data_IF_277352489209
#
_entry.id   IF_277352489209
#
_cell.length_a   1.000
_cell.length_b   1.000
_cell.length_c   1.000
_cell.angle_alpha   90.00
_cell.angle_beta   90.00
_cell.angle_gamma   90.00
#
_symmetry.space_group_name_H-M   'P 1'
#
loop_
_entity.id
_entity.type
_entity.pdbx_description
1 polymer ?
#
# COMPACT_ATOMS: atom_id res chain seq x y z
N UNK A 1 -63.18 0.90 24.60
CA UNK A 1 -61.94 1.89 24.93
C UNK A 1 -61.13 0.50 25.34
N UNK A 2 -60.57 -0.41 24.38
CA UNK A 2 -59.01 -0.80 24.75
C UNK A 2 -58.67 -0.93 23.77
N UNK A 3 -57.34 0.15 24.06
CA UNK A 3 -56.18 0.01 22.61
C UNK A 3 -55.42 -0.99 22.76
N UNK A 4 -55.04 -1.68 22.15
CA UNK A 4 -54.12 -2.86 22.29
C UNK A 4 -52.46 -2.61 21.60
N UNK A 5 -52.07 -2.14 22.48
CA UNK A 5 -50.67 -1.55 22.12
C UNK A 5 -49.35 -2.58 21.62
N UNK A 6 -49.39 -2.93 20.40
CA UNK A 6 -48.78 -4.06 19.61
C UNK A 6 -47.31 -3.26 19.98
N UNK A 7 -46.47 -3.86 20.29
CA UNK A 7 -44.70 -3.51 20.87
C UNK A 7 -44.01 -4.44 20.22
N UNK A 8 -43.63 -3.69 19.07
CA UNK A 8 -42.82 -4.74 18.19
C UNK A 8 -41.24 -4.49 19.14
N UNK A 9 -40.86 -5.25 19.96
CA UNK A 9 -39.74 -5.50 20.22
C UNK A 9 -38.44 -5.65 19.15
N UNK A 10 -37.77 -4.97 18.95
CA UNK A 10 -36.61 -4.83 18.27
C UNK A 10 -35.63 -5.23 18.85
N UNK A 11 -34.79 -6.32 18.81
CA UNK A 11 -33.95 -7.04 19.19
C UNK A 11 -32.65 -6.16 19.12
N UNK A 12 -32.05 -6.12 20.67
CA UNK A 12 -30.52 -5.55 20.33
C UNK A 12 -30.06 -6.87 20.18
N UNK A 13 -29.39 -7.19 19.09
CA UNK A 13 -28.27 -7.89 18.81
C UNK A 13 -26.28 -7.33 18.98
N UNK A 14 -26.01 -7.64 20.26
CA UNK A 14 -24.52 -6.84 20.78
C UNK A 14 -23.81 -7.29 19.31
N UNK A 15 -22.79 -6.09 19.73
CA UNK A 15 -21.75 -6.66 18.91
C UNK A 15 -21.48 -5.67 17.69
N UNK A 16 -20.49 -4.73 17.32
CA UNK A 16 -19.86 -4.16 16.54
C UNK A 16 -20.07 -3.63 15.27
N UNK A 17 -21.19 -2.17 14.90
CA UNK A 17 -20.72 -1.66 13.45
C UNK A 17 -19.34 -1.34 13.48
N UNK A 18 -19.14 -2.26 12.33
CA UNK A 18 -17.62 -1.77 11.03
C UNK A 18 -18.68 -2.36 10.01
N UNK A 19 -19.49 -1.30 9.57
CA UNK A 19 -19.94 -1.60 8.05
C UNK A 19 -18.54 -2.18 7.16
N UNK A 20 -18.38 -2.97 6.96
CA UNK A 20 -18.17 -3.50 5.43
C UNK A 20 -17.76 -2.25 4.64
N UNK A 21 -16.23 -1.97 4.68
CA UNK A 21 -15.72 -1.83 3.71
C UNK A 21 -14.95 -3.26 3.28
N UNK A 22 -14.87 -3.99 2.29
CA UNK A 22 -14.45 -5.23 2.00
C UNK A 22 -12.95 -4.28 1.39
N UNK A 23 -12.08 -4.87 2.58
CA UNK A 23 -10.74 -4.89 2.51
C UNK A 23 -9.84 -3.86 1.06
N UNK A 24 -9.40 -2.88 1.03
CA UNK A 24 -9.06 -2.66 -0.53
C UNK A 24 -8.17 -3.85 -0.97
N UNK A 25 -7.41 -3.94 0.24
CA UNK A 25 -5.70 -5.02 0.15
C UNK A 25 -6.84 -6.41 -1.04
N UNK A 26 -7.22 -6.75 0.07
CA UNK A 26 -8.43 -8.58 -0.33
C UNK A 26 -9.06 -7.95 -1.97
N UNK A 27 -9.40 -7.07 -2.25
CA UNK A 27 -9.72 -6.86 -3.92
C UNK A 27 -8.65 -6.27 -4.59
N UNK A 28 -7.57 -5.74 -4.23
CA UNK A 28 -6.73 -5.44 -5.33
C UNK A 28 -5.83 -7.03 -5.88
N UNK A 29 -5.77 -7.75 -4.38
CA UNK A 29 -5.21 -9.13 -4.00
C UNK A 29 -5.83 -10.06 -5.04
N UNK A 30 -7.10 -10.14 -5.60
CA UNK A 30 -8.00 -11.01 -6.09
C UNK A 30 -8.08 -10.82 -7.46
N UNK A 31 -7.65 -9.39 -7.76
CA UNK A 31 -8.07 -8.49 -9.49
C UNK A 31 -6.62 -8.49 -10.10
N UNK A 32 -5.69 -8.84 -9.41
CA UNK A 32 -4.38 -7.80 -9.68
C UNK A 32 -3.17 -9.05 -9.47
N UNK A 33 -2.48 -8.94 -10.42
CA UNK A 33 -1.21 -10.07 -10.77
C UNK A 33 0.33 -9.65 -9.09
N UNK A 34 0.45 -10.38 -8.41
CA UNK A 34 1.83 -10.09 -7.25
C UNK A 34 2.42 -10.16 -8.32
N UNK A 35 3.60 -9.11 -7.77
CA UNK A 35 4.20 -8.22 -9.09
C UNK A 35 6.05 -8.23 -8.43
N UNK A 36 5.78 -7.75 -7.01
CA UNK A 36 6.97 -7.54 -6.35
C UNK A 36 6.62 -7.29 -4.76
N UNK A 37 7.39 -6.89 -3.68
CA UNK A 37 7.32 -6.55 -2.10
C UNK A 37 8.54 -5.74 -1.71
N UNK A 38 8.55 -5.14 -0.78
CA UNK A 38 9.25 -4.09 -0.10
C UNK A 38 8.93 -4.22 0.68
N UNK A 39 10.23 -4.91 1.75
CA UNK A 39 10.28 -4.77 3.45
C UNK A 39 10.72 -3.86 3.83
N UNK A 40 9.80 -3.34 5.34
CA UNK A 40 10.36 -2.29 6.01
C UNK A 40 12.27 -2.44 6.43
N UNK A 41 12.53 -1.37 6.60
CA UNK A 41 14.10 -1.02 7.38
C UNK A 41 14.13 -1.37 8.57
N UNK A 42 12.95 -0.82 8.98
CA UNK A 42 12.70 -1.01 10.52
C UNK A 42 11.72 -2.05 11.47
N UNK A 43 10.87 -3.06 10.70
CA UNK A 43 10.45 -4.24 10.96
C UNK A 43 10.37 -5.06 9.70
N UNK A 44 11.00 -6.04 9.68
CA UNK A 44 11.18 -6.94 8.62
C UNK A 44 9.88 -7.73 8.67
N UNK A 45 9.07 -7.66 9.03
CA UNK A 45 7.48 -8.29 8.96
C UNK A 45 6.16 -7.41 8.81
N UNK A 46 6.55 -5.85 8.19
CA UNK A 46 5.89 -5.36 7.63
C UNK A 46 6.82 -4.56 6.20
N UNK A 47 5.59 -5.14 4.92
CA UNK A 47 5.80 -4.67 3.80
C UNK A 47 4.67 -4.26 3.04
N UNK A 48 5.59 -3.38 2.25
CA UNK A 48 4.72 -2.78 0.54
C UNK A 48 4.57 -4.25 0.15
N UNK A 49 3.07 -3.92 -0.55
CA UNK A 49 3.23 -5.24 -1.64
C UNK A 49 2.46 -4.20 -3.05
N UNK A 50 3.29 -4.87 -4.08
CA UNK A 50 3.01 -3.99 -5.37
C UNK A 50 1.99 -5.14 -6.41
N UNK A 51 0.93 -4.76 -7.05
CA UNK A 51 0.19 -5.65 -8.00
C UNK A 51 0.80 -5.27 -9.52
N UNK A 52 0.03 -5.93 -10.53
CA UNK A 52 0.25 -5.54 -11.72
C UNK A 52 -1.03 -5.31 -11.91
N UNK A 53 -1.57 -4.06 -12.80
CA UNK A 53 -2.89 -4.15 -13.45
C UNK A 53 -2.70 -4.12 -15.04
N UNK A 54 -2.57 -5.22 -15.70
CA UNK A 54 -2.31 -5.49 -17.21
C UNK A 54 -3.03 -4.63 -17.93
N UNK A 55 -2.57 -3.94 -19.16
CA UNK A 55 -3.45 -3.54 -20.45
C UNK A 55 -4.61 -2.27 -19.36
N UNK A 56 -4.52 -1.29 -18.23
CA UNK A 56 -5.15 -0.62 -17.48
C UNK A 56 -4.82 0.57 -16.82
N UNK A 57 -4.68 1.66 -17.98
CA UNK A 57 -4.28 2.81 -17.30
C UNK A 57 -4.30 3.09 -16.03
N UNK A 58 -3.86 3.97 -15.23
CA UNK A 58 -4.26 4.66 -14.03
C UNK A 58 -5.85 5.06 -13.95
N UNK A 59 -6.69 5.94 -14.78
CA UNK A 59 -7.28 6.39 -14.83
C UNK A 59 -8.78 5.01 -14.40
N UNK A 60 -8.24 3.86 -15.16
CA UNK A 60 -9.06 2.61 -15.34
C UNK A 60 -8.93 2.08 -14.02
N UNK A 61 -7.77 2.06 -13.75
CA UNK A 61 -7.48 1.41 -12.02
C UNK A 61 -8.16 1.90 -10.76
N UNK A 62 -7.85 3.74 -10.69
CA UNK A 62 -8.47 4.79 -9.82
C UNK A 62 -9.74 4.55 -9.79
N UNK A 63 -10.51 4.50 -11.11
CA UNK A 63 -11.90 4.61 -11.05
C UNK A 63 -12.32 3.13 -10.50
N UNK A 64 -11.78 1.73 -10.93
CA UNK A 64 -11.97 0.60 -10.05
C UNK A 64 -12.02 0.36 -8.63
N UNK A 65 -10.94 1.11 -8.35
CA UNK A 65 -10.89 0.81 -6.75
C UNK A 65 -12.23 1.68 -5.88
N UNK A 66 -11.94 3.44 -6.88
CA UNK A 66 -13.23 3.90 -6.32
C UNK A 66 -14.41 3.34 -6.06
N UNK A 67 -14.89 2.97 -7.19
CA UNK A 67 -16.26 2.00 -7.27
C UNK A 67 -16.47 0.96 -6.20
N UNK A 68 -15.15 0.11 -6.06
CA UNK A 68 -15.47 -0.84 -5.07
C UNK A 68 -15.40 -0.37 -3.54
N UNK A 69 -14.17 0.61 -3.16
CA UNK A 69 -14.64 1.27 -1.61
C UNK A 69 -13.85 3.05 -1.95
N UNK A 70 -14.79 3.83 -1.39
CA UNK A 70 -14.49 5.09 -1.32
C UNK A 70 -13.39 5.88 -0.56
N UNK A 71 -12.22 5.97 -0.96
CA UNK A 71 -10.87 6.97 -0.22
C UNK A 71 -11.16 7.67 0.28
N UNK A 72 -10.85 7.97 1.80
CA UNK A 72 -10.67 8.67 2.68
C UNK A 72 -10.20 9.83 1.53
N UNK A 73 -8.96 10.01 1.27
CA UNK A 73 -8.07 11.09 0.31
C UNK A 73 -7.90 10.92 -0.60
N UNK A 74 -7.61 11.75 -1.94
CA UNK A 74 -7.00 11.28 -3.30
C UNK A 74 -6.19 12.53 -3.49
N UNK A 75 -5.33 12.06 -4.33
CA UNK A 75 -4.34 12.97 -4.58
C UNK A 75 -4.95 13.08 -6.08
N UNK A 76 -4.34 14.25 -6.60
CA UNK A 76 -4.05 14.71 -8.30
C UNK A 76 -3.47 13.49 -8.87
N UNK A 77 -3.87 13.08 -10.06
CA UNK A 77 -2.67 12.67 -11.24
C UNK A 77 -1.37 13.55 -11.32
N UNK A 78 -0.47 12.87 -11.17
CA UNK A 78 0.97 14.15 -11.55
C UNK A 78 1.99 13.19 -11.32
N UNK A 79 3.27 13.47 -12.25
CA UNK A 79 4.10 12.59 -12.72
C UNK A 79 3.37 11.16 -13.19
N UNK A 80 2.83 10.71 -13.87
CA UNK A 80 2.00 9.56 -14.12
C UNK A 80 2.02 8.65 -12.56
N UNK A 81 1.86 8.72 -11.83
CA UNK A 81 1.12 8.79 -10.12
C UNK A 81 0.20 9.29 -9.52
N UNK A 82 -0.61 8.49 -9.19
CA UNK A 82 -1.18 8.77 -8.23
C UNK A 82 -2.07 7.90 -6.60
N UNK A 83 -1.99 8.60 -6.18
CA UNK A 83 -2.30 8.27 -4.09
C UNK A 83 -3.61 8.09 -3.67
N UNK A 84 -4.13 7.02 -3.47
CA UNK A 84 -5.49 6.87 -2.97
C UNK A 84 -5.33 6.01 -1.57
N UNK A 85 -5.79 6.96 -0.83
CA UNK A 85 -5.55 6.71 1.33
C UNK A 85 -7.00 6.24 1.73
N UNK A 86 -6.85 5.07 1.89
CA UNK A 86 -7.82 4.32 3.07
C UNK A 86 -8.00 4.52 4.46
N UNK A 87 -8.50 4.02 5.07
CA UNK A 87 -8.49 4.17 6.66
C UNK A 87 -7.25 3.94 7.02
N UNK A 88 -6.48 2.75 6.77
CA UNK A 88 -4.96 2.13 7.12
C UNK A 88 -4.05 1.75 6.31
N UNK A 89 -5.02 2.15 4.86
CA UNK A 89 -3.79 1.69 3.94
C UNK A 89 -3.46 2.64 2.78
N UNK A 90 -2.31 2.97 2.25
CA UNK A 90 -2.29 4.13 1.44
C UNK A 90 -2.21 2.66 -0.53
N UNK A 91 -2.96 3.37 -1.52
CA UNK A 91 -2.91 2.63 -2.94
C UNK A 91 -2.14 3.96 -3.39
N UNK A 92 -0.90 3.32 -4.00
CA UNK A 92 0.13 4.26 -5.29
C UNK A 92 -0.04 3.50 -6.87
N UNK A 93 -1.05 4.67 -7.21
CA UNK A 93 -0.89 3.92 -8.39
C UNK A 93 0.26 4.83 -9.56
N UNK A 94 1.15 3.52 -10.47
CA UNK A 94 2.14 4.24 -10.81
C UNK A 94 2.19 3.67 -12.56
N UNK A 95 2.32 4.17 -13.25
CA UNK A 95 2.45 3.92 -14.98
C UNK A 95 3.65 2.85 -14.71
N UNK A 96 3.68 1.87 -15.45
CA UNK A 96 4.13 0.61 -15.71
C UNK A 96 5.57 1.44 -16.41
N UNK A 97 6.77 0.93 -16.25
CA UNK A 97 7.61 1.87 -17.04
C UNK A 97 8.45 0.00 -17.68
N UNK A 98 8.11 -0.82 -17.56
CA UNK A 98 8.36 -1.86 -18.56
C UNK A 98 7.01 -1.84 -19.84
N UNK A 99 5.93 -1.31 -19.34
CA UNK A 99 5.05 -1.46 -20.09
C UNK A 99 3.86 0.19 -20.37
N UNK A 100 3.94 0.83 -20.71
CA UNK A 100 3.37 2.17 -20.67
C UNK A 100 1.13 1.67 -20.44
N UNK A 101 1.12 0.68 -20.91
CA UNK A 101 -0.13 0.56 -21.14
C UNK A 101 -0.85 -0.05 -19.25
N UNK A 102 0.12 -0.67 -19.06
CA UNK A 102 0.21 -1.25 -17.11
C UNK A 102 0.57 -0.26 -16.38
N UNK A 103 -0.27 -0.37 -15.13
CA UNK A 103 -0.38 0.25 -14.21
C UNK A 103 -0.07 -1.14 -12.87
N UNK A 104 1.13 -0.08 -11.97
CA UNK A 104 1.57 -0.81 -11.00
C UNK A 104 0.54 -0.35 -9.79
N UNK A 105 0.16 -1.09 -9.05
CA UNK A 105 -0.76 -0.95 -7.45
C UNK A 105 -0.17 -0.69 -6.41
N UNK A 106 0.84 -0.09 -5.93
CA UNK A 106 1.22 -0.28 -4.34
C UNK A 106 0.68 -0.38 -3.49
N UNK A 107 0.06 -1.37 -2.47
CA UNK A 107 -0.52 -1.65 -1.59
C UNK A 107 0.93 -1.07 -0.15
N UNK A 108 0.48 0.00 0.73
CA UNK A 108 1.41 -0.21 1.66
C UNK A 108 0.32 0.41 3.10
N UNK A 109 1.05 -0.53 4.68
CA UNK A 109 0.03 0.19 5.69
C UNK A 109 0.62 1.03 5.87
N UNK A 110 -0.14 1.96 6.94
CA UNK A 110 0.11 3.05 7.54
C UNK A 110 1.53 3.03 8.40
N UNK A 111 1.81 1.91 9.11
CA UNK A 111 3.19 2.00 9.94
C UNK A 111 4.30 1.89 8.62
N UNK A 112 3.95 1.15 7.63
CA UNK A 112 4.95 0.89 6.50
C UNK A 112 5.33 2.41 6.04
N UNK A 113 4.28 3.02 5.89
CA UNK A 113 4.22 4.79 5.54
C UNK A 113 4.55 5.06 6.34
N UNK A 114 4.74 5.35 7.46
CA UNK A 114 5.26 6.31 8.53
C UNK A 114 6.44 6.02 8.92
N UNK A 115 7.06 4.93 8.55
CA UNK A 115 8.19 4.58 9.07
C UNK A 115 9.49 4.47 7.80
N UNK A 116 9.34 3.93 6.56
CA UNK A 116 9.63 4.27 5.44
C UNK A 116 9.87 4.99 4.76
N UNK A 117 8.55 5.83 4.46
CA UNK A 117 8.42 6.56 3.31
C UNK A 117 9.22 8.03 3.60
N UNK A 118 9.64 8.66 2.34
CA UNK A 118 10.32 9.79 2.47
C UNK A 118 9.61 11.02 2.49
N UNK A 119 9.06 12.13 3.16
CA UNK A 119 8.10 13.13 3.44
C UNK A 119 8.05 13.82 2.06
N UNK A 120 9.18 13.90 0.93
CA UNK A 120 9.09 14.64 -0.04
C UNK A 120 8.42 14.18 -1.25
N UNK A 121 7.99 12.36 -0.99
CA UNK A 121 7.23 11.96 -1.75
C UNK A 121 5.84 12.19 -2.01
N UNK A 122 5.08 12.19 -0.57
CA UNK A 122 4.21 13.17 -0.51
C UNK A 122 3.68 14.38 -1.06
N UNK A 123 4.74 15.24 -0.62
CA UNK A 123 4.58 16.73 -0.96
C UNK A 123 4.14 17.05 -2.64
N UNK A 124 4.85 16.35 -3.35
CA UNK A 124 4.38 16.17 -4.98
C UNK A 124 2.46 16.03 -5.01
N UNK A 125 1.85 15.38 -4.67
CA UNK A 125 0.84 15.31 -4.46
C UNK A 125 -0.74 15.56 -3.56
N UNK A 126 0.12 16.59 -2.85
CA UNK A 126 -1.05 17.66 -2.27
C UNK A 126 -1.63 17.16 -1.11
N UNK A 127 -0.87 16.19 -0.42
CA UNK A 127 -1.16 14.91 0.39
C UNK A 127 -0.74 15.19 1.88
N UNK A 128 0.21 16.71 2.16
CA UNK A 128 0.74 16.87 2.96
C UNK A 128 0.52 17.10 4.02
N UNK A 129 -0.45 18.08 4.39
CA UNK A 129 -1.65 18.68 4.76
C UNK A 129 -2.20 16.80 5.66
N UNK A 130 -2.64 16.31 5.10
CA UNK A 130 -3.28 14.94 5.54
C UNK A 130 -2.30 13.84 6.01
N UNK A 131 -1.28 13.74 5.70
CA UNK A 131 0.04 13.07 6.42
C UNK A 131 0.23 13.63 7.68
N UNK A 132 0.54 14.98 7.74
CA UNK A 132 0.64 15.52 9.21
C UNK A 132 -0.35 15.40 10.19
N UNK A 133 -1.77 15.27 10.17
CA UNK A 133 -2.56 15.29 10.44
C UNK A 133 -2.53 13.33 11.25
N UNK A 134 -2.55 12.93 10.07
CA UNK A 134 -2.06 11.62 10.73
C UNK A 134 -0.89 11.08 11.50
N UNK A 135 0.08 11.63 11.23
CA UNK A 135 1.30 11.00 11.98
C UNK A 135 1.73 12.47 12.40
N UNK A 136 0.88 13.42 12.95
CA UNK A 136 1.44 14.16 14.05
C UNK A 136 2.23 15.90 12.74
N UNK A 137 2.15 16.93 13.68
CA UNK A 137 2.75 17.63 12.96
C UNK A 137 4.13 17.99 12.75
N UNK A 138 5.12 16.71 13.47
CA UNK A 138 6.60 17.04 13.52
C UNK A 138 6.51 15.86 13.04
N UNK A 139 6.39 14.36 12.36
CA UNK A 139 6.61 13.87 11.43
C UNK A 139 7.52 13.87 10.06
N UNK A 140 7.34 15.15 9.33
CA UNK A 140 7.89 15.14 7.82
C UNK A 140 9.34 15.59 8.74
N UNK A 141 9.03 16.43 9.46
CA UNK A 141 10.41 17.21 10.27
C UNK A 141 11.62 16.02 10.73
N UNK A 142 11.34 15.18 11.83
CA UNK A 142 11.54 14.06 12.34
C UNK A 142 12.07 12.95 11.31
N UNK A 143 11.33 12.42 10.10
CA UNK A 143 11.58 12.14 8.84
C UNK A 143 12.69 12.49 8.52
N UNK A 144 12.17 13.62 7.92
CA UNK A 144 13.35 14.31 7.46
C UNK A 144 14.83 14.24 7.50
N UNK A 145 14.61 14.20 8.93
CA UNK A 145 16.15 14.74 9.65
C UNK A 145 16.86 12.65 9.61
N UNK A 146 15.82 11.80 10.05
CA UNK A 146 16.61 10.20 9.76
C UNK A 146 16.79 9.88 8.29
N UNK A 147 16.12 10.43 7.68
CA UNK A 147 16.40 10.41 5.72
C UNK A 147 17.94 10.85 5.87
N UNK A 148 17.93 12.06 6.35
CA UNK A 148 19.33 12.71 6.22
C UNK A 148 20.29 11.91 6.81
N UNK A 149 20.30 11.22 8.10
CA UNK A 149 21.37 10.38 8.51
C UNK A 149 21.37 9.19 7.70
N UNK A 150 20.06 8.23 7.49
CA UNK A 150 19.78 7.07 6.50
C UNK A 150 19.38 7.46 5.64
N UNK A 151 19.95 7.62 4.31
CA UNK A 151 19.18 7.94 2.81
C UNK A 151 18.61 6.29 2.35
N UNK A 152 19.22 5.48 2.50
CA UNK A 152 19.00 4.16 1.82
C UNK A 152 17.96 3.49 2.69
N UNK A 153 16.84 4.17 3.97
CA UNK A 153 16.06 3.94 4.55
C UNK A 153 15.20 5.17 4.62
N UNK A 154 14.71 5.67 3.20
CA UNK A 154 13.84 6.38 2.93
C UNK A 154 13.74 5.96 1.86
N UNK A 155 12.46 5.24 1.38
CA UNK A 155 11.60 4.85 0.56
C UNK A 155 10.99 6.09 -0.13
N UNK A 156 11.12 5.86 -1.58
CA UNK A 156 10.43 7.49 -2.14
C UNK A 156 9.43 6.78 -3.27
N UNK A 157 8.89 5.72 -3.04
CA UNK A 157 7.55 5.11 -3.42
C UNK A 157 8.20 4.11 -4.64
N UNK A 158 7.39 3.13 -5.23
CA UNK A 158 7.89 2.18 -6.06
C UNK A 158 7.95 3.02 -7.68
N UNK A 159 9.25 2.01 -7.76
CA UNK A 159 10.06 2.90 -9.32
C UNK A 159 10.87 4.40 -8.97
N UNK A 160 10.49 5.06 -7.67
CA UNK A 160 11.71 6.01 -7.59
C UNK A 160 13.22 5.99 -7.76
N UNK A 161 13.67 6.73 -7.68
CA UNK A 161 15.23 6.53 -8.45
C UNK A 161 16.29 6.63 -6.90
N UNK A 162 17.08 5.96 -6.88
CA UNK A 162 17.79 5.66 -6.00
C UNK A 162 17.75 4.07 -5.24
N UNK A 163 18.21 3.83 -3.91
CA UNK A 163 18.65 2.85 -3.85
C UNK A 163 17.65 2.87 -2.35
N UNK A 164 16.73 1.77 -2.06
CA UNK A 164 16.54 1.63 -0.76
C UNK A 164 16.17 0.74 0.10
N UNK A 165 16.84 0.14 1.33
CA UNK A 165 18.07 -0.93 1.39
C UNK A 165 16.27 -2.19 1.94
N UNK A 166 15.25 -1.86 1.70
CA UNK A 166 13.99 -2.84 2.23
C UNK A 166 13.61 -3.22 0.90
N UNK A 167 14.24 -2.90 -0.41
CA UNK A 167 14.08 -2.96 -1.75
C UNK A 167 15.01 -4.43 -1.99
N UNK A 168 14.67 -5.64 -1.34
CA UNK A 168 14.97 -6.71 -1.65
C UNK A 168 14.66 -7.28 -3.24
N UNK A 169 15.59 -7.20 -4.54
CA UNK A 169 15.32 -7.37 -5.62
C UNK A 169 14.50 -7.73 -5.71
N UNK A 170 12.96 -7.85 -7.10
CA UNK A 170 11.84 -8.54 -7.60
C UNK A 170 11.99 -9.88 -7.28
N UNK A 171 10.99 -10.35 -6.48
CA UNK A 171 10.71 -12.35 -6.31
C UNK A 171 10.39 -12.07 -7.76
N UNK A 172 11.05 -13.09 -8.44
CA UNK A 172 11.33 -13.75 -9.72
C UNK A 172 9.50 -14.61 -9.36
N UNK A 173 8.47 -13.96 -10.10
CA UNK A 173 7.70 -14.53 -10.34
C UNK A 173 8.00 -15.98 -11.76
N UNK A 174 8.71 -16.29 -11.54
CA UNK A 174 8.91 -17.34 -11.78
C UNK A 174 8.52 -19.18 -11.15
N UNK A 175 7.16 -18.77 -10.54
CA UNK A 175 6.48 -20.49 -10.35
C UNK A 175 7.03 -21.55 -11.47
N UNK A 176 7.43 -22.42 -11.07
CA UNK A 176 8.14 -23.43 -11.72
C UNK A 176 8.71 -24.56 -11.05
N UNK A 177 8.41 -25.84 -9.89
CA UNK A 177 8.58 -26.78 -9.24
C UNK A 177 10.69 -27.07 -9.64
N UNK A 178 11.34 -26.77 -8.85
CA UNK A 178 12.53 -28.58 -8.85
C UNK A 178 12.81 -27.92 -7.40
N UNK A 179 13.07 -29.32 -6.46
CA UNK A 179 13.23 -29.87 -6.18
C UNK A 179 14.35 -29.10 -5.03
N UNK A 180 14.21 -29.60 -3.56
CA UNK A 180 15.40 -30.22 -2.69
C UNK A 180 16.57 -30.87 -3.39
N UNK A 181 17.38 -30.24 -3.13
CA UNK A 181 18.91 -30.65 -2.91
C UNK A 181 19.78 -29.39 -1.93
N UNK A 182 19.87 -29.43 -0.72
CA UNK A 182 20.63 -30.08 -0.41
C UNK A 182 22.58 -30.44 -0.84
N UNK A 183 22.97 -29.29 -0.48
CA UNK A 183 24.55 -29.16 -0.68
C UNK A 183 24.98 -29.20 0.94
N UNK A 184 25.45 -30.35 1.17
CA UNK A 184 25.75 -29.94 2.64
C UNK A 184 27.53 -29.94 2.64
N UNK A 185 28.36 -29.84 3.76
CA UNK A 185 29.67 -28.99 3.67
C UNK A 185 30.49 -29.81 3.27
N UNK A 186 31.48 -29.52 2.20
CA UNK A 186 32.39 -30.20 1.38
C UNK A 186 33.90 -28.92 1.54
N UNK A 187 35.26 -30.23 2.43
CA UNK A 187 36.18 -30.00 2.50
C UNK A 187 37.13 -30.06 1.15
N UNK A 188 38.08 -29.51 1.36
CA UNK A 188 39.45 -29.46 0.67
C UNK A 188 39.87 -28.21 -0.81
N UNK A 189 40.71 -27.38 -0.33
CA UNK A 189 42.15 -27.93 -0.37
C UNK A 189 42.93 -26.69 0.25
#
# INVERSE_FOLDING_TARGET
MIAGVLVFLAACGNGSGSTFSEDIEDFISDNYQLYDTVSSTENSGNFSTIYLADNQDISAVAKKLQNHSKPTEMSELKDDKQILVYDDQFVTLTKSKENSADTLVEVADEDFVRHNYRPSFFQGYLLASFINNLFGNNWSRDRNQACRVNPDHCYGGYNSSGGFAGKKGTPSVRGGSSSVRGGGPGTGK
#
